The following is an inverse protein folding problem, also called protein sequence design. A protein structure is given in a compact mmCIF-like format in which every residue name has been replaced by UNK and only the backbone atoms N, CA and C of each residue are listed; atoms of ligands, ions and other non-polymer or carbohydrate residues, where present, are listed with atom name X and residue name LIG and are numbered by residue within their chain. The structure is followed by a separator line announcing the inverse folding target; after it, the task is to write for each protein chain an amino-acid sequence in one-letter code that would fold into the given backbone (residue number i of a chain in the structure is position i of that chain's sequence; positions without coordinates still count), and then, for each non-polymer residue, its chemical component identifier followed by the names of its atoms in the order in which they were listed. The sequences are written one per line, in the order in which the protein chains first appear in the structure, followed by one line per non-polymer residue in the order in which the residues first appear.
data_IF_548892838697
#
_entry.id   IF_548892838697
#
_cell.length_a   1.000
_cell.length_b   1.000
_cell.length_c   1.000
_cell.angle_alpha   90.00
_cell.angle_beta   90.00
_cell.angle_gamma   90.00
#
_symmetry.space_group_name_H-M   'P 1'
#
loop_
_entity.id
_entity.type
_entity.pdbx_description
1 polymer ?
#
# COMPACT_ATOMS: atom_id res chain seq x y z
N UNK A 1 -66.65 12.89 32.16
CA UNK A 1 -66.20 13.03 30.40
C UNK A 1 -65.03 13.92 30.46
N UNK A 2 -63.67 14.01 30.39
CA UNK A 2 -63.24 14.69 29.88
C UNK A 2 -61.68 14.28 29.60
N UNK A 3 -61.30 13.52 28.64
CA UNK A 3 -60.24 12.51 28.19
C UNK A 3 -58.83 13.98 27.87
N UNK A 4 -58.50 14.30 29.04
CA UNK A 4 -57.13 14.98 28.42
C UNK A 4 -55.94 13.97 27.98
N UNK A 5 -56.04 14.05 26.79
CA UNK A 5 -54.97 13.87 25.85
C UNK A 5 -53.40 13.81 26.02
N UNK A 6 -52.58 12.84 26.84
CA UNK A 6 -51.13 13.54 26.65
C UNK A 6 -50.82 13.58 25.19
N UNK A 7 -49.65 15.03 25.24
CA UNK A 7 -49.38 15.19 24.22
C UNK A 7 -47.57 15.38 24.80
N UNK A 8 -46.90 13.95 24.85
CA UNK A 8 -45.78 13.83 24.82
C UNK A 8 -45.01 14.58 23.42
N UNK A 9 -44.64 15.87 23.66
CA UNK A 9 -43.62 16.47 22.25
C UNK A 9 -42.17 15.38 22.29
N UNK A 10 -42.34 14.49 21.50
CA UNK A 10 -40.35 14.16 21.17
C UNK A 10 -40.34 15.09 20.22
N UNK A 11 -39.41 15.58 21.15
CA UNK A 11 -37.81 16.63 20.76
C UNK A 11 -37.48 15.61 20.35
N UNK A 12 -37.04 14.83 19.25
CA UNK A 12 -35.79 14.62 18.23
C UNK A 12 -35.08 15.77 18.07
N UNK A 13 -34.11 15.44 19.66
CA UNK A 13 -32.81 15.85 19.13
C UNK A 13 -31.93 15.61 17.75
N UNK A 14 -31.96 15.93 16.40
CA UNK A 14 -31.68 15.30 15.65
C UNK A 14 -29.74 15.28 16.16
N UNK A 15 -29.28 13.85 16.07
CA UNK A 15 -28.13 14.07 16.44
C UNK A 15 -27.59 14.61 15.19
N UNK A 16 -26.86 15.73 14.71
CA UNK A 16 -26.04 15.66 13.76
C UNK A 16 -25.28 14.67 14.10
N UNK A 17 -25.42 13.84 12.60
CA UNK A 17 -24.02 12.81 12.45
C UNK A 17 -23.57 13.71 11.89
N UNK A 18 -22.38 13.72 12.82
CA UNK A 18 -21.14 14.68 11.93
C UNK A 18 -20.46 13.97 10.84
N UNK A 19 -21.36 13.23 9.65
CA UNK A 19 -20.78 13.03 8.63
C UNK A 19 -19.64 13.21 8.13
N UNK A 20 -18.51 12.16 8.00
CA UNK A 20 -17.23 12.55 7.35
C UNK A 20 -16.55 13.50 6.82
N UNK A 21 -17.99 14.42 5.84
CA UNK A 21 -17.61 15.68 5.38
C UNK A 21 -18.40 16.89 6.51
N UNK A 22 -17.49 17.59 6.49
CA UNK A 22 -18.12 19.09 7.12
C UNK A 22 -17.93 20.40 5.85
N UNK A 23 -19.32 20.75 5.15
CA UNK A 23 -19.06 21.03 4.07
C UNK A 23 -19.00 22.84 4.49
N UNK A 24 -19.62 22.76 5.94
CA UNK A 24 -19.69 24.31 6.48
C UNK A 24 -18.31 25.03 6.40
N UNK A 25 -17.38 23.96 7.13
CA UNK A 25 -15.87 24.10 7.37
C UNK A 25 -14.95 23.68 6.07
N UNK A 26 -15.84 23.31 5.23
CA UNK A 26 -15.03 22.57 3.77
C UNK A 26 -13.60 21.75 4.93
N UNK A 27 -13.95 20.40 5.63
CA UNK A 27 -13.29 19.46 6.30
C UNK A 27 -13.90 18.49 6.02
N UNK A 28 -13.43 17.43 5.92
CA UNK A 28 -13.23 15.98 5.57
C UNK A 28 -12.35 15.19 7.08
N UNK A 29 -12.82 14.08 7.72
CA UNK A 29 -12.48 12.84 8.41
C UNK A 29 -12.23 11.75 7.98
N UNK A 30 -11.49 10.93 7.61
CA UNK A 30 -11.39 9.60 7.13
C UNK A 30 -11.00 8.98 7.85
N UNK A 31 -12.40 8.18 8.12
CA UNK A 31 -12.68 7.32 9.39
C UNK A 31 -13.45 5.41 8.97
N UNK A 32 -12.96 5.04 9.73
CA UNK A 32 -13.90 3.06 9.18
C UNK A 32 -15.37 3.30 9.80
N UNK A 33 -16.31 3.54 9.21
CA UNK A 33 -17.54 3.57 9.96
C UNK A 33 -18.34 2.33 9.08
N UNK A 34 -17.47 1.11 9.24
CA UNK A 34 -17.73 -0.04 8.66
C UNK A 34 -18.41 -0.94 9.86
N UNK A 35 -19.45 -1.53 9.51
CA UNK A 35 -20.17 -3.11 10.19
C UNK A 35 -19.33 -4.04 9.88
N UNK A 36 -19.54 -5.03 11.21
CA UNK A 36 -18.91 -6.58 11.02
C UNK A 36 -19.90 -7.11 9.86
N UNK A 37 -19.00 -7.88 9.14
CA UNK A 37 -19.22 -8.71 7.96
C UNK A 37 -19.76 -7.91 6.82
N UNK A 38 -19.75 -6.60 6.67
CA UNK A 38 -19.15 -5.82 5.40
C UNK A 38 -18.32 -6.15 4.60
N UNK A 39 -18.19 -6.22 2.95
CA UNK A 39 -17.89 -6.68 2.15
C UNK A 39 -17.36 -5.90 0.80
N UNK A 40 -16.17 -5.19 0.06
CA UNK A 40 -16.36 -4.73 -0.62
C UNK A 40 -14.78 -5.23 -1.29
N UNK A 41 -15.44 -5.77 -2.56
CA UNK A 41 -14.89 -6.16 -3.65
C UNK A 41 -13.63 -5.30 -4.97
N UNK A 42 -12.60 -5.01 -4.86
CA UNK A 42 -11.73 -4.11 -5.34
C UNK A 42 -10.89 -4.67 -6.59
N UNK A 43 -10.58 -4.32 -7.99
CA UNK A 43 -9.94 -4.75 -8.98
C UNK A 43 -8.18 -4.25 -8.58
N UNK A 44 -7.09 -4.71 -8.11
CA UNK A 44 -5.81 -3.98 -8.19
C UNK A 44 -5.15 -4.47 -9.51
N UNK A 45 -4.75 -2.96 -10.07
CA UNK A 45 -3.48 -3.07 -10.93
C UNK A 45 -1.85 -2.72 -10.75
N UNK A 46 -0.86 -3.43 -10.71
CA UNK A 46 0.37 -3.02 -10.52
C UNK A 46 1.07 -2.94 -11.93
N UNK A 47 1.57 -2.16 -12.48
CA UNK A 47 2.42 -1.70 -13.73
C UNK A 47 3.79 -1.19 -13.04
N UNK A 48 4.93 -2.22 -13.72
CA UNK A 48 6.03 -1.53 -13.68
C UNK A 48 6.80 -0.98 -15.01
N UNK A 49 6.99 -0.17 -15.03
CA UNK A 49 7.39 0.69 -16.53
C UNK A 49 9.47 0.79 -15.96
N UNK A 50 9.99 0.67 -16.57
CA UNK A 50 11.25 1.03 -16.91
C UNK A 50 11.79 1.93 -18.30
N UNK A 51 12.47 2.77 -17.97
CA UNK A 51 12.73 4.09 -19.16
C UNK A 51 14.04 3.72 -19.08
N UNK A 52 15.10 3.90 -20.18
CA UNK A 52 16.19 4.46 -20.43
C UNK A 52 16.36 5.65 -21.11
N UNK A 53 16.50 6.89 -20.46
CA UNK A 53 16.36 8.41 -21.58
C UNK A 53 14.97 8.29 -21.54
N UNK A 54 14.06 8.35 -22.76
CA UNK A 54 12.73 8.87 -23.03
C UNK A 54 12.30 7.38 -23.45
N UNK A 55 13.13 6.54 -23.72
CA UNK A 55 12.53 4.68 -24.03
C UNK A 55 12.01 4.17 -23.76
N UNK A 56 11.07 3.47 -23.39
CA UNK A 56 10.21 1.91 -22.46
C UNK A 56 11.06 1.06 -23.00
N UNK A 57 11.53 0.45 -22.03
CA UNK A 57 12.59 -0.81 -22.45
C UNK A 57 12.04 -2.00 -21.13
N UNK A 58 11.05 -1.54 -20.79
CA UNK A 58 10.52 -2.61 -19.93
C UNK A 58 8.93 -2.39 -19.41
N UNK A 59 7.97 -3.04 -19.79
CA UNK A 59 6.49 -3.04 -19.06
C UNK A 59 6.33 -4.24 -18.52
N UNK A 60 6.38 -4.49 -17.27
CA UNK A 60 5.57 -5.76 -16.61
C UNK A 60 4.07 -5.23 -15.79
N UNK A 61 3.09 -5.77 -16.06
CA UNK A 61 1.86 -5.40 -15.84
C UNK A 61 1.53 -6.94 -14.91
N UNK A 62 0.55 -6.92 -13.76
CA UNK A 62 0.21 -7.63 -13.18
C UNK A 62 -1.53 -7.41 -12.69
N UNK A 63 -2.48 -7.90 -12.61
CA UNK A 63 -4.15 -7.40 -12.18
C UNK A 63 -4.75 -8.88 -11.42
N UNK A 64 -5.13 -8.11 -10.36
CA UNK A 64 -6.07 -9.04 -9.41
C UNK A 64 -7.06 -9.08 -8.79
N UNK A 65 -8.28 -9.26 -8.04
CA UNK A 65 -8.97 -9.23 -7.03
C UNK A 65 -8.76 -9.08 -5.76
N UNK A 66 -9.26 -8.47 -4.91
CA UNK A 66 -9.26 -8.29 -3.54
C UNK A 66 -10.91 -8.50 -3.31
N UNK A 67 -10.97 -9.08 -2.32
CA UNK A 67 -12.26 -9.08 -1.46
C UNK A 67 -11.88 -8.70 0.14
N UNK A 68 -12.05 -7.35 0.49
CA UNK A 68 -11.96 -6.85 1.67
C UNK A 68 -13.09 -7.37 2.57
N UNK A 69 -13.06 -7.88 3.74
CA UNK A 69 -13.84 -8.32 4.63
C UNK A 69 -14.08 -7.99 6.09
N UNK A 70 -15.08 -7.28 6.45
CA UNK A 70 -15.06 -6.47 8.11
C UNK A 70 -15.17 -8.38 8.84
N UNK A 71 -14.10 -8.31 9.68
CA UNK A 71 -14.27 -9.68 10.46
C UNK A 71 -14.67 -9.92 12.06
N UNK A 72 -14.74 -8.32 12.28
CA UNK A 72 -15.31 -7.65 13.92
C UNK A 72 -14.82 -6.41 13.73
N UNK A 73 -15.77 -5.92 14.60
CA UNK A 73 -15.29 -4.63 15.22
C UNK A 73 -15.72 -4.38 16.67
N UNK A 74 -15.23 -3.65 17.18
CA UNK A 74 -14.98 -3.29 18.60
C UNK A 74 -15.10 -1.99 18.84
N UNK A 75 -15.20 -1.09 20.02
CA UNK A 75 -14.94 0.42 20.12
C UNK A 75 -13.69 0.82 19.84
N UNK A 76 -12.41 -0.02 19.70
CA UNK A 76 -11.43 0.47 19.93
C UNK A 76 -10.35 0.25 18.38
N UNK A 77 -11.39 -1.13 17.38
CA UNK A 77 -10.57 -1.24 16.77
C UNK A 77 -10.91 -2.47 15.20
N UNK A 78 -11.23 -2.34 14.41
CA UNK A 78 -11.34 -3.39 13.06
C UNK A 78 -10.35 -4.64 13.16
N UNK A 79 -11.02 -5.72 13.17
CA UNK A 79 -10.59 -6.99 12.36
C UNK A 79 -10.64 -7.11 10.67
N UNK A 80 -9.96 -7.25 9.90
CA UNK A 80 -10.15 -7.33 8.53
C UNK A 80 -9.09 -8.00 7.59
N UNK A 81 -10.14 -8.98 6.78
CA UNK A 81 -9.34 -9.96 5.75
C UNK A 81 -9.39 -9.09 4.41
N UNK A 82 -7.86 -9.15 3.85
CA UNK A 82 -7.64 -8.92 2.86
C UNK A 82 -7.63 -10.08 1.67
N UNK A 83 -8.09 -10.36 0.87
CA UNK A 83 -8.10 -11.92 0.65
C UNK A 83 -7.76 -11.84 -1.02
N UNK A 84 -6.61 -12.33 -1.57
CA UNK A 84 -6.30 -12.28 -2.88
C UNK A 84 -6.75 -13.29 -4.16
N UNK A 85 -6.90 -13.10 -5.23
CA UNK A 85 -7.87 -13.81 -6.22
C UNK A 85 -7.59 -13.46 -7.67
N UNK A 86 -7.68 -13.96 -8.30
CA UNK A 86 -7.40 -14.06 -9.79
C UNK A 86 -6.26 -13.11 -10.20
N UNK A 87 -5.06 -13.69 -9.47
CA UNK A 87 -3.82 -12.77 -10.05
C UNK A 87 -3.55 -13.53 -12.00
N UNK A 88 -3.03 -12.10 -12.66
CA UNK A 88 -2.98 -12.36 -14.07
C UNK A 88 -1.54 -11.40 -13.74
N UNK A 89 -0.69 -11.65 -14.85
CA UNK A 89 0.03 -10.90 -15.43
C UNK A 89 0.23 -11.22 -17.10
N UNK A 90 0.57 -10.15 -17.50
CA UNK A 90 1.46 -9.84 -19.37
C UNK A 90 2.51 -10.40 -19.56
N UNK A 91 3.58 -11.33 -18.22
CA UNK A 91 4.30 -11.84 -18.45
C UNK A 91 4.22 -13.01 -19.45
N UNK A 92 5.19 -13.18 -20.47
CA UNK A 92 4.54 -14.61 -21.04
C UNK A 92 5.56 -15.61 -20.67
N UNK A 93 6.32 -15.53 -20.13
CA UNK A 93 7.32 -16.32 -19.47
C UNK A 93 6.52 -17.32 -18.09
N UNK A 94 5.69 -18.98 -18.57
CA UNK A 94 5.21 -19.65 -17.46
C UNK A 94 5.55 -19.88 -16.36
N UNK A 95 7.12 -19.88 -16.08
CA UNK A 95 7.34 -19.93 -14.62
C UNK A 95 7.37 -18.34 -14.18
N UNK A 96 7.51 -17.23 -14.66
CA UNK A 96 6.86 -16.19 -13.71
C UNK A 96 5.86 -16.08 -13.38
N UNK A 97 5.07 -16.65 -14.97
CA UNK A 97 3.37 -16.67 -13.88
C UNK A 97 3.00 -17.35 -13.09
N UNK A 98 3.60 -18.78 -12.48
CA UNK A 98 4.00 -19.75 -11.57
C UNK A 98 4.26 -18.88 -10.01
N UNK A 99 5.75 -17.81 -10.83
CA UNK A 99 6.33 -17.59 -9.34
C UNK A 99 4.66 -15.71 -9.04
N UNK A 100 4.77 -15.41 -9.84
CA UNK A 100 3.48 -14.24 -9.20
C UNK A 100 2.33 -15.09 -8.75
N UNK A 101 1.59 -16.29 -9.32
CA UNK A 101 0.33 -16.92 -8.53
C UNK A 101 1.17 -17.36 -7.18
N UNK A 102 1.92 -17.40 -7.04
CA UNK A 102 1.95 -17.41 -5.16
C UNK A 102 1.57 -17.14 -4.19
N UNK A 103 0.84 -15.83 -4.07
CA UNK A 103 -0.37 -15.36 -3.33
C UNK A 103 -1.71 -15.38 -3.78
N UNK A 104 -1.66 -16.48 -4.89
CA UNK A 104 -2.97 -16.74 -5.26
C UNK A 104 -3.90 -17.27 -4.00
N UNK A 105 -5.47 -17.06 -3.74
CA UNK A 105 -6.15 -17.25 -2.69
C UNK A 105 -5.80 -17.14 -1.18
N UNK A 106 -4.47 -16.27 -1.01
CA UNK A 106 -3.72 -16.10 0.16
C UNK A 106 -4.24 -14.74 0.56
N UNK A 107 -4.78 -15.41 2.16
CA UNK A 107 -5.28 -14.51 3.30
C UNK A 107 -4.87 -13.50 4.04
N UNK A 108 -4.75 -12.07 4.14
CA UNK A 108 -4.52 -11.66 4.89
C UNK A 108 -5.33 -10.86 5.72
N UNK A 109 -4.85 -11.16 7.18
CA UNK A 109 -5.61 -10.82 8.21
C UNK A 109 -5.21 -9.67 9.01
N UNK A 110 -5.77 -8.44 8.99
CA UNK A 110 -4.91 -7.78 9.80
C UNK A 110 -6.19 -6.63 10.78
N UNK A 111 -5.44 -5.77 11.50
CA UNK A 111 -6.27 -4.76 12.56
C UNK A 111 -6.11 -3.50 12.16
N UNK A 112 -6.90 -2.72 12.35
CA UNK A 112 -6.89 -1.22 12.84
C UNK A 112 -7.55 -0.63 14.03
N UNK A 113 -6.51 0.71 14.46
CA UNK A 113 -7.86 1.33 15.31
C UNK A 113 -8.82 1.69 15.01
N UNK A 114 -9.50 1.99 15.95
CA UNK A 114 -11.21 2.78 15.72
C UNK A 114 -11.55 3.65 14.50
N UNK A 115 -10.17 4.47 13.81
CA UNK A 115 -9.93 5.65 13.34
C UNK A 115 -9.64 4.94 11.32
N UNK A 116 -9.31 3.67 11.36
CA UNK A 116 -8.85 2.93 10.03
C UNK A 116 -7.39 3.20 10.06
N UNK A 117 -6.53 3.32 11.08
CA UNK A 117 -5.05 3.70 11.35
C UNK A 117 -4.72 1.83 11.21
N UNK A 118 -3.98 1.48 10.20
CA UNK A 118 -3.22 0.48 10.01
C UNK A 118 -2.37 -0.29 11.28
N UNK A 119 -2.88 -0.98 12.50
CA UNK A 119 -1.95 -1.49 13.51
C UNK A 119 -0.68 -2.72 12.99
N UNK A 120 -1.43 -4.02 12.87
CA UNK A 120 -0.61 -5.14 12.58
C UNK A 120 -1.04 -6.50 11.86
N UNK A 121 -0.40 -7.09 10.56
CA UNK A 121 -0.75 -8.43 10.83
C UNK A 121 -0.69 -9.49 11.21
N UNK A 122 -1.99 -9.74 11.76
CA UNK A 122 -2.65 -11.05 12.90
C UNK A 122 -2.13 -12.45 12.63
N UNK A 123 -2.35 -12.78 11.18
CA UNK A 123 -2.02 -14.39 11.47
C UNK A 123 -0.90 -14.40 10.21
N UNK A 124 0.26 -13.55 10.60
CA UNK A 124 1.72 -13.92 9.93
C UNK A 124 2.54 -15.09 9.88
N UNK A 125 2.05 -15.80 11.29
CA UNK A 125 2.48 -17.17 10.93
C UNK A 125 1.77 -18.14 9.43
N UNK A 126 0.29 -18.32 9.33
CA UNK A 126 -0.57 -18.32 8.34
C UNK A 126 -0.05 -17.75 7.17
N UNK A 127 0.22 -17.13 6.60
CA UNK A 127 0.86 -16.14 5.71
C UNK A 127 2.42 -17.26 5.44
N UNK A 128 3.28 -17.17 6.12
CA UNK A 128 4.63 -17.81 6.66
C UNK A 128 4.55 -18.99 5.90
N UNK A 129 3.82 -19.86 6.30
CA UNK A 129 3.40 -20.71 6.30
C UNK A 129 3.15 -21.27 4.82
N UNK A 130 2.12 -20.35 4.37
CA UNK A 130 1.39 -20.94 3.28
C UNK A 130 1.86 -20.46 2.18
N UNK A 131 3.24 -19.24 1.79
CA UNK A 131 3.86 -19.45 1.11
C UNK A 131 5.21 -20.54 1.35
N UNK A 132 5.74 -20.68 2.40
CA UNK A 132 6.43 -22.05 2.68
C UNK A 132 6.39 -23.49 1.88
N UNK A 133 4.84 -23.64 1.77
CA UNK A 133 4.52 -24.43 1.37
C UNK A 133 4.33 -24.60 -0.03
N UNK A 134 3.22 -23.50 -0.26
CA UNK A 134 3.57 -23.27 -2.05
C UNK A 134 4.85 -23.00 -3.15
N UNK A 135 6.18 -22.71 -1.99
CA UNK A 135 7.35 -22.52 -2.76
C UNK A 135 8.23 -23.78 -2.32
N UNK A 136 7.71 -24.58 -1.91
CA UNK A 136 8.23 -26.23 -1.37
C UNK A 136 7.57 -26.60 -2.57
N UNK A 137 6.70 -26.70 -3.01
CA UNK A 137 6.02 -27.15 -4.24
C UNK A 137 6.95 -26.86 -5.50
N UNK A 138 7.21 -25.22 -5.39
CA UNK A 138 7.25 -25.04 -6.84
C UNK A 138 9.23 -25.21 -7.18
N UNK A 139 9.91 -25.27 -5.86
CA UNK A 139 11.36 -25.69 -5.40
C UNK A 139 11.49 -27.03 -6.08
N UNK A 140 10.44 -28.01 -5.95
CA UNK A 140 10.73 -29.31 -6.49
C UNK A 140 10.58 -29.39 -8.00
N UNK A 141 9.06 -28.60 -8.42
CA UNK A 141 9.26 -28.39 -9.89
C UNK A 141 10.48 -27.96 -10.73
N UNK A 142 11.13 -26.83 -10.05
CA UNK A 142 12.24 -26.44 -10.95
C UNK A 142 13.17 -26.76 -10.42
N UNK A 143 13.78 -27.60 -9.83
CA UNK A 143 14.82 -28.68 -8.93
C UNK A 143 16.08 -28.50 -9.92
N UNK A 144 16.18 -28.17 -11.10
CA UNK A 144 17.44 -27.63 -11.93
C UNK A 144 17.85 -26.36 -12.41
N UNK A 145 16.57 -25.11 -11.69
CA UNK A 145 16.96 -23.86 -12.58
C UNK A 145 17.64 -22.58 -11.29
N UNK A 146 18.96 -22.97 -11.57
CA UNK A 146 19.24 -21.96 -10.47
C UNK A 146 18.81 -20.91 -10.09
N UNK A 147 18.10 -20.00 -11.47
CA UNK A 147 17.79 -18.90 -11.28
C UNK A 147 16.83 -18.54 -11.07
N UNK A 148 15.78 -19.53 -11.10
CA UNK A 148 14.32 -19.78 -10.09
C UNK A 148 14.50 -20.28 -8.13
N UNK A 149 15.78 -21.06 -8.20
CA UNK A 149 15.74 -21.09 -6.72
C UNK A 149 16.14 -19.59 -5.96
N UNK A 150 17.26 -19.16 -6.69
CA UNK A 150 17.07 -17.86 -6.33
C UNK A 150 15.71 -16.94 -5.87
N UNK A 151 15.12 -16.52 -7.08
CA UNK A 151 13.84 -15.71 -7.14
C UNK A 151 13.00 -16.57 -5.98
N UNK A 152 12.38 -17.21 -5.84
CA UNK A 152 12.35 -18.35 -4.54
C UNK A 152 12.68 -18.14 -3.34
N UNK A 153 14.10 -18.00 -3.35
CA UNK A 153 14.48 -17.65 -1.70
C UNK A 153 14.49 -16.36 -1.40
N UNK A 154 14.07 -15.66 -2.69
CA UNK A 154 13.90 -13.98 -2.41
C UNK A 154 12.50 -13.82 -1.75
N UNK A 155 11.89 -14.59 -2.58
CA UNK A 155 10.34 -14.25 -1.86
C UNK A 155 10.12 -15.39 -0.86
N UNK A 156 10.33 -16.13 -0.49
CA UNK A 156 10.55 -16.70 1.19
C UNK A 156 11.03 -15.99 2.05
N UNK A 157 11.93 -14.92 1.47
CA UNK A 157 13.07 -14.02 2.82
C UNK A 157 11.90 -12.76 3.71
N UNK A 158 11.54 -12.15 2.12
CA UNK A 158 9.92 -11.37 2.15
C UNK A 158 9.01 -11.56 3.07
N UNK A 159 8.61 -13.17 3.26
CA UNK A 159 7.26 -14.24 4.08
C UNK A 159 7.83 -14.39 5.60
N UNK A 160 9.34 -13.83 5.55
CA UNK A 160 9.90 -15.36 6.90
C UNK A 160 9.39 -14.60 7.81
N UNK A 161 9.47 -13.21 8.78
CA UNK A 161 8.84 -12.78 9.60
C UNK A 161 7.53 -11.98 9.40
N UNK A 162 7.01 -11.00 10.87
CA UNK A 162 5.98 -10.35 10.57
C UNK A 162 6.15 -9.23 10.14
N UNK A 163 7.24 -8.67 10.11
CA UNK A 163 7.74 -6.86 9.88
C UNK A 163 8.65 -7.17 8.12
N UNK A 164 9.10 -8.45 7.74
CA UNK A 164 9.12 -7.93 6.84
C UNK A 164 7.92 -8.16 5.56
N UNK A 165 6.93 -8.92 5.99
CA UNK A 165 5.46 -9.02 5.34
C UNK A 165 4.79 -7.44 5.40
N UNK A 166 5.35 -7.31 6.74
CA UNK A 166 4.63 -5.76 6.87
C UNK A 166 5.06 -4.84 6.43
N UNK A 167 6.48 -5.03 6.09
CA UNK A 167 7.20 -3.41 5.01
C UNK A 167 6.57 -3.95 3.78
N UNK A 168 6.96 -5.33 3.14
CA UNK A 168 6.97 -5.63 2.00
C UNK A 168 6.26 -6.22 1.06
N UNK A 169 4.95 -7.13 1.75
CA UNK A 169 4.21 -8.11 0.95
C UNK A 169 2.29 -7.00 1.14
N UNK A 170 2.58 -6.12 2.09
CA UNK A 170 0.76 -5.55 2.03
C UNK A 170 0.60 -4.32 1.94
N UNK A 171 1.69 -3.57 0.58
CA UNK A 171 1.78 -2.34 0.30
C UNK A 171 0.43 -1.81 0.12
N UNK A 172 -0.58 -2.97 -0.98
CA UNK A 172 -1.87 -2.28 -0.99
C UNK A 172 -2.60 -2.23 0.33
N UNK A 173 -2.57 -2.92 1.55
CA UNK A 173 -3.38 -2.34 2.39
C UNK A 173 -2.96 -0.94 2.91
N UNK A 174 -1.68 -1.02 3.04
CA UNK A 174 -1.23 0.74 3.21
C UNK A 174 -1.60 1.49 2.44
N UNK A 175 -1.46 1.51 1.20
CA UNK A 175 -2.15 2.16 0.40
C UNK A 175 -3.10 2.65 0.64
N UNK A 176 -4.43 1.87 0.70
CA UNK A 176 -5.23 1.66 1.13
C UNK A 176 -5.99 2.45 2.87
N UNK A 177 -5.21 2.37 3.49
CA UNK A 177 -5.42 2.81 4.75
C UNK A 177 -4.63 4.37 4.74
N UNK A 178 -3.57 4.89 3.66
CA UNK A 178 -2.65 5.81 3.57
C UNK A 178 -3.62 7.36 4.43
N UNK A 179 -4.57 7.56 4.25
CA UNK A 179 -5.57 8.63 4.53
C UNK A 179 -6.22 8.83 6.24
N UNK A 180 -6.24 7.52 5.98
CA UNK A 180 -7.34 7.03 7.37
C UNK A 180 -6.90 7.36 8.86
N UNK A 181 -7.34 7.90 9.80
CA UNK A 181 -6.81 8.42 11.08
C UNK A 181 -7.03 9.61 11.03
N UNK A 182 -6.90 10.61 10.20
CA UNK A 182 -6.80 11.88 10.34
C UNK A 182 -7.70 12.54 9.67
N UNK A 183 -7.97 14.33 10.07
CA UNK A 183 -8.90 15.20 9.66
C UNK A 183 -8.07 16.54 8.95
N UNK A 184 -8.64 16.53 7.47
CA UNK A 184 -8.09 17.25 6.68
C UNK A 184 -9.32 18.62 6.22
N UNK A 185 -8.34 19.49 6.19
CA UNK A 185 -9.17 21.04 5.45
C UNK A 185 -8.66 21.39 3.92
N UNK A 186 -10.08 21.87 3.17
CA UNK A 186 -9.18 22.33 2.07
C UNK A 186 -8.64 23.20 2.31
N UNK A 187 -7.65 23.44 0.78
CA UNK A 187 -6.56 24.87 1.09
C UNK A 187 -5.51 24.24 2.11
N UNK A 188 -5.49 23.38 2.69
CA UNK A 188 -4.55 23.16 3.97
C UNK A 188 -3.59 22.05 3.52
N UNK A 189 -2.64 22.33 4.06
CA UNK A 189 -0.99 21.07 3.62
C UNK A 189 -0.30 20.43 4.64
N UNK A 190 -0.95 19.54 4.97
CA UNK A 190 -0.41 19.06 6.37
C UNK A 190 1.17 18.55 5.77
N UNK A 191 2.23 19.10 6.89
CA UNK A 191 3.28 18.43 6.41
C UNK A 191 3.94 17.69 7.91
N UNK A 192 4.39 16.03 7.44
CA UNK A 192 5.52 15.92 8.41
C UNK A 192 6.90 15.25 7.88
N UNK A 193 7.40 14.72 8.71
CA UNK A 193 8.72 13.98 8.43
C UNK A 193 8.51 12.83 9.09
N UNK A 194 8.97 12.08 8.80
CA UNK A 194 9.00 9.90 9.06
C UNK A 194 9.84 9.67 8.88
N UNK A 195 10.31 8.73 9.54
CA UNK A 195 11.48 7.54 9.23
C UNK A 195 10.63 6.18 9.00
N UNK A 196 11.45 6.03 7.40
CA UNK A 196 10.98 4.65 6.34
C UNK A 196 11.96 3.53 6.62
N UNK A 197 11.89 2.25 6.81
CA UNK A 197 12.81 1.31 6.73
C UNK A 197 13.52 1.30 5.61
N UNK A 198 14.91 1.28 5.70
CA UNK A 198 15.77 1.22 4.08
C UNK A 198 15.66 -0.52 4.12
N UNK A 199 15.83 -0.61 2.92
CA UNK A 199 15.97 -1.78 2.11
C UNK A 199 17.34 -2.10 1.48
N UNK A 200 18.18 -0.67 1.65
CA UNK A 200 19.44 -1.16 1.29
C UNK A 200 20.67 -1.08 2.21
N UNK A 201 20.32 -0.67 3.38
CA UNK A 201 21.22 -1.15 4.75
C UNK A 201 19.95 -0.87 5.97
N UNK A 202 20.61 -0.93 7.13
CA UNK A 202 20.56 -0.98 8.44
C UNK A 202 19.56 -0.20 8.75
N UNK A 203 19.58 1.26 8.34
CA UNK A 203 19.44 2.47 9.01
C UNK A 203 18.57 3.06 7.95
N UNK A 204 17.17 3.66 8.27
CA UNK A 204 16.17 4.21 8.07
C UNK A 204 16.18 5.45 7.75
N UNK A 205 15.75 5.61 6.31
CA UNK A 205 15.37 6.88 5.80
C UNK A 205 14.89 8.17 6.08
N UNK A 206 14.95 9.74 6.48
CA UNK A 206 13.88 10.46 6.67
C UNK A 206 13.50 11.14 5.38
N UNK A 207 11.88 11.24 5.29
CA UNK A 207 11.33 11.08 4.22
C UNK A 207 10.21 12.76 4.92
N UNK A 208 9.98 13.46 4.07
CA UNK A 208 9.50 14.71 4.04
C UNK A 208 7.80 13.83 3.15
N UNK A 209 6.49 14.19 4.22
CA UNK A 209 5.35 13.84 3.49
C UNK A 209 4.65 15.18 3.58
N UNK A 210 3.74 15.15 2.12
CA UNK A 210 3.24 16.51 2.35
C UNK A 210 2.02 15.79 1.89
N UNK A 211 0.94 16.31 2.69
CA UNK A 211 -0.83 15.67 2.43
C UNK A 211 -1.63 16.86 2.12
N UNK A 212 -2.95 16.56 1.45
CA UNK A 212 -3.66 17.81 1.53
C UNK A 212 -5.26 17.22 0.60
N UNK A 213 -6.29 17.96 0.89
CA UNK A 213 -7.64 17.79 0.43
C UNK A 213 -7.50 18.25 -0.94
N UNK A 214 -7.59 17.58 -1.60
CA UNK A 214 -7.90 18.52 -3.24
C UNK A 214 -9.31 18.85 -3.82
N UNK A 215 -10.10 17.93 -3.26
CA UNK A 215 -11.65 17.96 -3.56
C UNK A 215 -12.81 17.49 -2.50
N UNK A 216 -13.67 18.21 -2.67
CA UNK A 216 -15.11 17.33 -2.00
C UNK A 216 -16.11 17.20 -3.05
N UNK A 217 -16.70 16.27 -3.49
CA UNK A 217 -17.58 15.96 -4.18
C UNK A 217 -19.17 15.30 -3.19
N UNK A 218 -19.83 16.54 -3.57
CA UNK A 218 -21.34 16.02 -2.55
C UNK A 218 -22.10 15.26 -3.32
N UNK A 219 -22.48 15.29 -4.32
CA UNK A 219 -22.69 14.20 -5.11
C UNK A 219 -22.57 12.99 -4.83
N UNK A 220 -21.44 12.63 -5.01
CA UNK A 220 -21.15 11.41 -4.86
C UNK A 220 -20.68 10.77 -3.12
N UNK A 221 -20.69 12.22 -2.10
CA UNK A 221 -20.50 11.61 -1.23
C UNK A 221 -19.16 11.25 -1.02
N UNK A 222 -18.46 12.04 -1.35
CA UNK A 222 -17.16 11.17 -1.76
C UNK A 222 -15.70 12.67 -1.70
N UNK A 223 -14.35 11.99 -1.56
CA UNK A 223 -13.78 13.27 -1.48
C UNK A 223 -11.97 12.45 -2.21
N UNK A 224 -10.96 13.38 -2.30
CA UNK A 224 -10.10 13.30 -3.30
C UNK A 224 -8.85 13.74 -2.40
N UNK A 225 -8.52 13.05 -1.77
CA UNK A 225 -7.05 13.29 -0.53
C UNK A 225 -5.57 13.02 -1.54
N UNK A 226 -4.18 13.70 -1.90
CA UNK A 226 -3.28 13.41 -2.11
C UNK A 226 -2.00 13.76 -1.08
N UNK A 227 -1.23 12.97 -1.35
CA UNK A 227 0.05 12.74 -0.62
C UNK A 227 1.17 12.76 -1.70
N UNK A 228 2.50 13.57 -0.94
CA UNK A 228 3.67 13.22 -2.05
C UNK A 228 5.12 12.97 -0.60
N UNK A 229 5.31 12.39 -1.02
CA UNK A 229 6.45 11.54 -0.28
C UNK A 229 7.82 11.60 -1.15
N UNK A 230 8.68 12.07 -0.32
CA UNK A 230 10.60 12.15 -0.89
C UNK A 230 11.41 11.77 0.23
N UNK A 231 11.78 11.03 -0.29
CA UNK A 231 12.99 10.51 0.57
C UNK A 231 14.17 11.58 0.41
N UNK A 232 14.87 11.61 1.50
CA UNK A 232 16.00 12.71 1.53
C UNK A 232 16.90 12.08 0.73
N UNK A 233 17.73 12.33 -0.40
CA UNK A 233 18.28 12.22 -1.71
C UNK A 233 19.71 11.82 -0.98
N UNK A 234 20.60 12.70 0.11
CA UNK A 234 21.57 12.41 0.84
C UNK A 234 21.29 11.21 0.92
N UNK A 235 20.67 10.47 1.96
CA UNK A 235 20.78 9.10 2.61
C UNK A 235 21.01 8.35 1.70
N UNK A 236 19.67 8.10 0.55
CA UNK A 236 19.66 7.21 -0.23
C UNK A 236 20.57 6.77 -0.96
N UNK A 237 21.59 8.20 -1.78
CA UNK A 237 22.77 8.09 -2.30
C UNK A 237 24.32 7.15 -1.57
N UNK A 238 24.07 7.54 -0.48
CA UNK A 238 25.16 6.92 0.58
C UNK A 238 24.76 5.31 0.43
N UNK A 239 23.31 4.99 1.33
CA UNK A 239 22.85 3.90 0.82
C UNK A 239 23.30 3.00 0.22
N UNK A 240 22.99 3.68 -1.23
CA UNK A 240 23.51 2.93 -2.61
C UNK A 240 24.72 2.56 -2.70
N UNK A 241 26.02 3.52 -2.43
CA UNK A 241 27.13 3.37 -2.59
C UNK A 241 27.77 2.16 -1.58
N UNK A 242 26.66 2.38 -0.81
CA UNK A 242 27.61 1.22 0.65
C UNK A 242 26.97 -0.11 0.32
N UNK A 243 25.82 -0.18 -0.69
CA UNK A 243 25.08 -1.29 -1.03
C UNK A 243 26.08 -2.26 -1.88
N UNK A 244 25.94 -1.11 -2.90
CA UNK A 244 27.21 -1.62 -3.77
C UNK A 244 28.12 -1.65 -3.46
N UNK A 245 28.78 -1.42 -2.82
CA UNK A 245 30.49 -1.76 -2.14
C UNK A 245 30.23 -2.97 -1.74
N UNK A 246 29.03 -3.36 -1.06
CA UNK A 246 28.96 -4.89 -0.06
C UNK A 246 28.73 -5.72 -1.00
N UNK A 247 27.99 -5.85 -1.98
CA UNK A 247 27.85 -6.29 -3.24
C UNK A 247 29.11 -6.64 -3.99
N UNK A 248 30.02 -5.95 -4.46
CA UNK A 248 31.19 -5.99 -4.75
C UNK A 248 32.17 -6.81 -4.58
N UNK A 249 32.29 -6.69 -2.81
CA UNK A 249 33.00 -7.39 -1.93
C UNK A 249 32.31 -8.55 -1.61
N UNK A 250 31.57 -8.99 -1.95
CA UNK A 250 30.97 -10.11 -1.33
C UNK A 250 30.96 -11.23 -2.80
N UNK A 251 31.08 -10.56 -4.04
CA UNK A 251 30.64 -11.50 -5.41
C UNK A 251 32.12 -11.95 -5.82
N UNK A 252 33.09 -11.01 -4.88
CA UNK A 252 35.00 -11.00 -5.73
C UNK A 252 34.70 -10.25 -6.82
N UNK A 253 33.64 -9.24 -7.44
CA UNK A 253 33.40 -8.95 -8.68
C UNK A 253 34.56 -7.85 -9.18
N UNK A 254 35.76 -7.33 -9.52
CA UNK A 254 36.08 -6.47 -10.02
C UNK A 254 34.67 -5.49 -11.03
N UNK A 255 34.04 -5.00 -10.40
CA UNK A 255 33.07 -4.10 -10.82
C UNK A 255 33.74 -2.37 -10.61
N UNK A 256 33.25 -1.68 -11.91
CA UNK A 256 33.74 -0.42 -11.38
C UNK A 256 32.50 -0.08 -10.93
N UNK A 257 32.89 0.61 -9.50
CA UNK A 257 32.17 1.16 -8.52
C UNK A 257 31.17 2.82 -9.08
N UNK A 258 30.06 2.95 -9.21
CA UNK A 258 29.43 4.04 -9.38
C UNK A 258 30.57 5.08 -8.66
N UNK A 259 30.64 6.76 -9.94
CA UNK A 259 31.22 7.36 -8.38
C UNK A 259 29.71 8.17 -8.47
N UNK A 260 29.99 8.94 -6.91
CA UNK A 260 29.02 10.11 -6.16
C UNK A 260 28.34 10.62 -7.99
N UNK A 261 29.45 11.70 -8.73
CA UNK A 261 28.97 12.26 -9.63
C UNK A 261 27.73 11.28 -10.48
N UNK A 262 28.22 9.87 -10.62
CA UNK A 262 26.88 9.14 -11.41
C UNK A 262 25.55 9.00 -10.89
N UNK A 263 25.91 9.32 -9.49
CA UNK A 263 24.26 8.73 -8.76
C UNK A 263 23.21 9.76 -8.08
N UNK A 264 24.28 11.14 -8.42
CA UNK A 264 24.08 11.95 -7.76
C UNK A 264 22.36 12.91 -7.74
N UNK A 265 21.98 12.26 -8.37
CA UNK A 265 20.56 12.35 -9.37
C UNK A 265 19.34 11.21 -8.68
N UNK A 266 19.90 10.96 -7.88
CA UNK A 266 19.15 9.63 -6.90
C UNK A 266 18.06 9.90 -6.62
N UNK A 267 16.42 9.88 -7.03
CA UNK A 267 15.57 10.42 -6.41
C UNK A 267 14.13 9.23 -5.80
N UNK A 268 13.65 9.12 -4.77
CA UNK A 268 12.56 8.13 -4.89
C UNK A 268 11.63 9.42 -4.16
N UNK A 269 10.24 9.76 -5.04
CA UNK A 269 9.54 10.20 -4.87
C UNK A 269 7.99 9.05 -5.10
N UNK A 270 7.10 8.98 -3.76
CA UNK A 270 5.92 8.52 -3.80
C UNK A 270 4.73 9.37 -4.19
N UNK A 271 3.95 9.34 -4.93
CA UNK A 271 2.82 9.25 -5.28
C UNK A 271 1.44 9.08 -4.93
N UNK A 272 0.60 9.58 -4.01
CA UNK A 272 -0.96 8.64 -3.42
C UNK A 272 -2.02 9.65 -3.94
N UNK A 273 -2.67 9.65 -4.36
CA UNK A 273 -4.46 9.75 -4.82
C UNK A 273 -4.97 8.72 -4.44
N UNK A 274 -5.95 8.99 -3.17
CA UNK A 274 -7.63 8.36 -3.04
C UNK A 274 -8.88 9.48 -3.39
N UNK A 275 -9.52 8.55 -3.87
CA UNK A 275 -10.98 8.94 -3.83
C UNK A 275 -11.94 8.17 -3.01
N UNK A 276 -11.91 8.44 -1.50
CA UNK A 276 -12.81 8.09 -0.59
C UNK A 276 -14.46 8.44 -0.30
N UNK A 277 -15.33 7.41 -0.04
CA UNK A 277 -16.61 7.97 -0.14
C UNK A 277 -16.83 8.14 1.62
N UNK A 278 -17.60 9.05 1.60
CA UNK A 278 -17.90 8.98 3.40
C UNK A 278 -18.27 7.91 4.22
N UNK A 279 -18.06 7.02 4.36
CA UNK A 279 -17.96 5.98 4.64
C UNK A 279 -16.62 5.22 5.06
N UNK A 280 -15.44 6.18 4.80
CA UNK A 280 -14.19 5.41 4.49
C UNK A 280 -14.03 4.63 3.47
N UNK A 281 -14.83 3.86 2.96
CA UNK A 281 -14.32 2.33 1.73
C UNK A 281 -13.61 3.67 0.76
N UNK A 282 -12.40 2.88 0.55
CA UNK A 282 -11.75 3.57 -0.86
C UNK A 282 -12.76 3.52 -2.03
N UNK A 283 -13.27 4.34 -2.95
CA UNK A 283 -13.62 4.28 -4.55
C UNK A 283 -12.46 3.97 -5.37
N UNK A 284 -11.05 4.78 -5.08
CA UNK A 284 -10.41 4.28 -6.09
C UNK A 284 -9.07 5.32 -5.58
N UNK A 285 -7.88 4.33 -5.93
CA UNK A 285 -6.42 4.66 -5.11
C UNK A 285 -5.46 4.40 -5.91
N UNK A 286 -4.92 5.46 -5.98
CA UNK A 286 -3.28 5.30 -7.06
C UNK A 286 -2.25 5.29 -6.35
N UNK A 287 -1.36 4.99 -6.38
CA UNK A 287 -0.51 5.13 -5.90
C UNK A 287 1.11 4.81 -6.51
N UNK A 288 1.67 6.18 -7.33
CA UNK A 288 3.07 5.93 -8.55
C UNK A 288 4.34 6.44 -7.54
N UNK A 289 5.51 5.14 -7.23
CA UNK A 289 6.47 5.09 -7.09
C UNK A 289 7.46 5.37 -7.89
N UNK A 290 8.22 6.78 -8.41
CA UNK A 290 9.40 7.44 -9.05
C UNK A 290 10.87 6.94 -8.78
N UNK A 291 11.82 6.27 -8.94
CA UNK A 291 12.82 5.98 -9.13
C UNK A 291 13.82 6.49 -9.89
N UNK A 292 14.66 7.71 -9.70
CA UNK A 292 15.22 7.88 -10.60
C UNK A 292 16.96 7.93 -10.45
N UNK A 293 17.41 7.39 -11.34
CA UNK A 293 19.17 7.61 -11.20
C UNK A 293 19.47 7.51 -12.84
N UNK A 294 20.12 8.42 -12.84
CA UNK A 294 21.26 9.10 -14.18
C UNK A 294 20.32 9.21 -15.48
N UNK A 295 20.24 8.16 -15.89
CA UNK A 295 19.50 8.19 -17.52
C UNK A 295 18.37 6.84 -17.29
N UNK A 296 18.06 6.54 -16.32
CA UNK A 296 17.33 5.08 -15.89
C UNK A 296 16.19 5.68 -15.43
N UNK A 297 14.57 5.87 -15.74
CA UNK A 297 13.97 5.94 -14.39
C UNK A 297 12.78 4.52 -14.26
N UNK A 298 12.50 3.92 -13.17
CA UNK A 298 11.32 3.18 -12.96
C UNK A 298 10.09 3.95 -11.98
N UNK A 299 9.00 3.19 -13.09
CA UNK A 299 7.80 4.00 -12.03
C UNK A 299 7.07 2.80 -11.68
N UNK A 300 6.80 2.41 -10.59
CA UNK A 300 5.94 1.77 -10.30
C UNK A 300 4.63 1.98 -9.89
N UNK A 301 3.53 1.32 -10.84
CA UNK A 301 1.81 2.67 -10.34
C UNK A 301 1.19 1.14 -9.72
N UNK A 302 0.77 1.60 -8.63
CA UNK A 302 -0.16 0.77 -8.28
C UNK A 302 -1.77 0.83 -7.99
N UNK A 303 -2.89 0.82 -8.67
CA UNK A 303 -4.29 1.05 -8.76
C UNK A 303 -5.43 0.34 -7.78
N UNK A 304 -6.05 0.60 -7.30
CA UNK A 304 -6.97 -0.50 -5.85
C UNK A 304 -8.79 0.34 -6.92
N UNK A 305 -8.82 0.14 -7.22
CA UNK A 305 -10.60 0.39 -7.54
C UNK A 305 -11.72 -0.75 -7.66
N UNK A 306 -12.78 -0.07 -6.75
CA UNK A 306 -14.06 -0.94 -6.52
C UNK A 306 -14.67 -1.23 -7.73
N UNK A 307 -15.15 -2.53 -7.43
CA UNK A 307 -15.90 -3.46 -7.91
C UNK A 307 -17.08 -2.98 -8.70
#
# INVERSE_FOLDING_TARGET
MKKTLFAILLLVTGNTAIGQINMADSTVQVITYWDKGEQQNYTVTHEKIRLQETDTILTEFTTYDVEVTVLDQTDDSYTIQWLYKNIQTNNTDPRMQKLMGVTEDMKVIYKTDELGTFIEVVNWEEIKNYIEETIGILKKEFEFIPEMAKGLEQIQAIYSTKEAIESASIQDIQQYHSFHGAQYKLLEVLQTQLRIPSFLGPEDFDADIFVYLDEIDMDDNSFVLRSVQEVDEEQLVNATLEYLNKITESMNVNAVLPKLEDIKDLKNEILTASRIHETGWIIYSIMTKTVVLSNTTVIEERIIEIN
#
